data_IF_339583580298
#
_entry.id   IF_339583580298
#
_cell.length_a   1.000
_cell.length_b   1.000
_cell.length_c   1.000
_cell.angle_alpha   90.00
_cell.angle_beta   90.00
_cell.angle_gamma   90.00
#
_symmetry.space_group_name_H-M   'P 1'
#
loop_
_entity.id
_entity.type
_entity.pdbx_description
1 polymer ?
#
# COMPACT_ATOMS: atom_id res chain seq x y z
N UNK A 1 -0.11 -19.03 23.18
CA UNK A 1 -0.77 -17.45 21.98
C UNK A 1 -0.87 -18.47 20.62
N UNK A 2 -2.17 -17.87 20.17
CA UNK A 2 -3.18 -18.73 19.17
C UNK A 2 -2.25 -17.63 18.02
N UNK A 3 -2.20 -18.37 17.02
CA UNK A 3 -1.52 -17.29 15.53
C UNK A 3 -3.22 -17.30 14.52
N UNK A 4 -3.50 -16.01 15.32
CA UNK A 4 -4.50 -15.34 14.09
C UNK A 4 -4.00 -15.55 12.82
N UNK A 5 -5.07 -16.11 12.15
CA UNK A 5 -5.33 -16.30 10.37
C UNK A 5 -5.44 -15.20 10.35
N UNK A 6 -4.18 -14.88 8.99
CA UNK A 6 -4.49 -12.95 8.35
C UNK A 6 -4.71 -13.00 7.01
N UNK A 7 -6.03 -14.07 7.12
CA UNK A 7 -6.70 -14.42 5.89
C UNK A 7 -8.20 -13.24 5.70
N UNK A 8 -7.91 -12.81 4.33
CA UNK A 8 -8.71 -11.99 3.95
C UNK A 8 -8.82 -10.45 4.49
N UNK A 9 -7.39 -10.43 5.08
CA UNK A 9 -7.69 -8.64 5.56
C UNK A 9 -7.07 -7.77 4.20
N UNK A 10 -7.25 -6.99 4.07
CA UNK A 10 -7.31 -6.34 3.13
C UNK A 10 -6.21 -5.18 2.94
N UNK A 11 -5.38 -5.34 2.02
CA UNK A 11 -4.25 -4.60 1.50
C UNK A 11 -3.02 -5.29 2.45
N UNK A 12 -3.29 -6.86 3.23
CA UNK A 12 -1.72 -7.41 3.47
C UNK A 12 -1.18 -8.56 2.50
N UNK A 13 -0.41 -8.64 2.71
CA UNK A 13 0.38 -10.12 1.73
C UNK A 13 0.75 -11.12 2.98
N UNK A 14 0.47 -12.37 2.28
CA UNK A 14 0.47 -13.63 3.08
C UNK A 14 1.23 -14.59 2.45
N UNK A 15 2.13 -15.70 3.11
CA UNK A 15 2.16 -16.57 2.55
C UNK A 15 1.09 -17.71 2.99
N UNK A 16 0.73 -18.59 2.13
CA UNK A 16 -0.30 -19.70 1.61
C UNK A 16 0.02 -21.15 1.47
N UNK A 17 -0.22 -21.91 1.72
CA UNK A 17 0.14 -23.69 1.38
C UNK A 17 -1.11 -23.46 0.05
N UNK A 18 -2.53 -22.65 0.02
CA UNK A 18 -3.66 -23.55 -0.87
C UNK A 18 -4.02 -21.67 -1.41
N UNK A 19 -4.76 -20.89 -2.48
CA UNK A 19 -5.20 -20.76 -2.94
C UNK A 19 -6.64 -20.29 -2.13
N UNK A 20 -7.39 -19.95 -1.36
CA UNK A 20 -8.62 -19.81 -0.92
C UNK A 20 -9.28 -19.54 -1.52
N UNK A 21 -10.65 -20.73 -2.04
CA UNK A 21 -11.18 -20.77 -3.04
C UNK A 21 -12.48 -19.86 -2.44
N UNK A 22 -13.16 -19.79 -1.18
CA UNK A 22 -13.73 -18.80 -0.24
C UNK A 22 -13.39 -18.41 0.89
N UNK A 23 -13.00 -16.91 1.42
CA UNK A 23 -12.73 -16.64 2.74
C UNK A 23 -13.87 -15.92 2.87
N UNK A 24 -15.15 -16.42 3.82
CA UNK A 24 -15.48 -15.62 4.75
C UNK A 24 -14.74 -15.10 5.70
N UNK A 25 -15.01 -13.44 5.23
CA UNK A 25 -13.87 -12.29 5.93
C UNK A 25 -13.91 -12.60 7.68
N UNK A 26 -12.88 -12.74 8.49
CA UNK A 26 -13.44 -13.37 9.72
C UNK A 26 -13.64 -11.62 10.15
N UNK A 27 -14.61 -11.68 10.96
CA UNK A 27 -15.48 -10.20 11.67
C UNK A 27 -14.19 -9.61 12.32
N UNK A 28 -12.67 -9.41 12.26
CA UNK A 28 -11.70 -8.71 13.31
C UNK A 28 -11.47 -7.78 12.18
N UNK A 29 -11.62 -7.40 11.24
CA UNK A 29 -11.34 -6.07 10.47
C UNK A 29 -11.56 -4.75 11.26
N UNK A 30 -10.91 -4.30 11.78
CA UNK A 30 -11.86 -3.05 12.11
C UNK A 30 -11.81 -1.88 11.06
N UNK A 31 -12.46 -2.16 9.97
CA UNK A 31 -12.45 -1.60 8.94
C UNK A 31 -13.84 -1.94 8.73
N UNK A 32 -15.03 -1.20 9.01
CA UNK A 32 -16.28 -1.35 8.19
C UNK A 32 -16.91 -2.00 6.76
N UNK A 33 -15.89 -2.68 6.43
CA UNK A 33 -16.25 -2.94 4.67
C UNK A 33 -16.09 -4.54 4.64
N UNK A 34 -17.53 -5.11 4.66
CA UNK A 34 -18.06 -6.15 4.79
C UNK A 34 -18.10 -6.75 3.53
N UNK A 35 -17.43 -8.39 2.89
CA UNK A 35 -17.46 -9.10 2.31
C UNK A 35 -16.30 -8.76 0.88
N UNK A 36 -14.91 -9.28 1.18
CA UNK A 36 -13.77 -8.88 -0.21
C UNK A 36 -14.75 -10.53 -0.28
N UNK A 37 -14.43 -10.33 -1.53
CA UNK A 37 -14.81 -11.30 -3.03
C UNK A 37 -13.18 -11.96 -3.13
N UNK A 38 -13.29 -13.17 -2.66
CA UNK A 38 -11.80 -13.63 -2.85
C UNK A 38 -11.37 -14.26 -3.73
N UNK A 39 -11.72 -13.71 -5.12
CA UNK A 39 -11.20 -14.37 -6.35
C UNK A 39 -9.43 -13.61 -6.57
N UNK A 40 -8.50 -14.32 -7.11
CA UNK A 40 -7.46 -14.57 -6.91
C UNK A 40 -7.17 -14.17 -8.49
N UNK A 41 -6.68 -13.10 -8.55
CA UNK A 41 -5.73 -13.17 -9.94
C UNK A 41 -4.50 -13.88 -10.12
N UNK A 42 -4.16 -15.20 -11.03
CA UNK A 42 -3.15 -15.74 -10.98
C UNK A 42 -1.85 -15.36 -11.90
N UNK A 43 -0.62 -14.84 -11.03
CA UNK A 43 0.25 -14.59 -12.01
C UNK A 43 1.27 -15.14 -12.31
N UNK A 44 2.42 -15.50 -13.04
CA UNK A 44 3.56 -16.18 -13.36
C UNK A 44 3.43 -16.76 -11.86
N UNK A 45 4.41 -17.87 -11.96
CA UNK A 45 4.91 -19.02 -11.07
C UNK A 45 6.36 -17.98 -10.89
N UNK A 46 6.63 -17.68 -9.19
CA UNK A 46 8.24 -17.25 -9.16
C UNK A 46 9.52 -17.91 -10.00
N UNK A 47 9.12 -19.19 -10.00
CA UNK A 47 10.31 -20.01 -11.12
C UNK A 47 10.30 -19.70 -12.14
N UNK A 48 9.17 -19.01 -12.93
CA UNK A 48 9.21 -18.83 -14.30
C UNK A 48 9.61 -17.35 -14.74
N UNK A 49 9.75 -16.40 -13.35
CA UNK A 49 10.07 -14.98 -13.82
C UNK A 49 11.39 -14.80 -13.71
N UNK A 50 12.09 -15.40 -12.43
CA UNK A 50 13.20 -15.23 -11.95
C UNK A 50 14.86 -15.38 -12.54
N UNK A 51 14.65 -16.23 -13.28
CA UNK A 51 15.73 -15.94 -14.50
C UNK A 51 15.79 -14.85 -15.60
N UNK A 52 17.46 -14.81 -15.85
CA UNK A 52 17.48 -13.27 -16.87
C UNK A 52 18.12 -14.39 -18.00
N UNK A 53 16.51 -14.92 -18.39
CA UNK A 53 16.50 -15.49 -20.22
C UNK A 53 15.31 -14.52 -20.97
N UNK A 54 15.34 -14.76 -21.73
CA UNK A 54 14.74 -14.01 -22.94
C UNK A 54 12.61 -14.45 -21.85
N UNK A 55 12.62 -15.78 -21.77
CA UNK A 55 11.21 -16.42 -21.80
C UNK A 55 10.84 -16.03 -20.13
N UNK A 56 11.86 -15.80 -19.52
CA UNK A 56 11.40 -15.07 -18.18
C UNK A 56 11.39 -13.57 -18.10
N UNK A 57 12.45 -12.75 -19.14
CA UNK A 57 11.67 -11.59 -19.21
C UNK A 57 10.66 -11.20 -19.64
N UNK A 58 9.87 -11.95 -20.57
CA UNK A 58 8.80 -11.62 -21.21
C UNK A 58 7.27 -11.90 -20.20
N UNK A 59 7.56 -12.94 -19.36
CA UNK A 59 6.42 -13.16 -18.53
C UNK A 59 6.76 -12.35 -17.25
N UNK A 60 7.78 -11.73 -16.97
CA UNK A 60 8.03 -11.13 -15.95
C UNK A 60 7.33 -9.43 -16.20
N UNK A 61 7.13 -9.34 -17.91
CA UNK A 61 6.81 -8.15 -18.24
C UNK A 61 5.32 -8.16 -18.03
N UNK A 62 4.41 -8.93 -18.76
CA UNK A 62 3.05 -9.87 -18.73
C UNK A 62 3.03 -9.72 -17.23
N UNK A 63 3.44 -10.23 -16.29
CA UNK A 63 3.31 -9.85 -15.15
C UNK A 63 3.18 -8.68 -14.25
N UNK A 64 4.12 -7.87 -14.40
CA UNK A 64 4.29 -6.07 -14.39
C UNK A 64 2.50 -5.66 -14.82
N UNK A 65 2.04 -6.70 -16.33
CA UNK A 65 1.03 -5.52 -16.73
C UNK A 65 -0.18 -5.89 -15.32
N UNK A 66 -0.40 -7.19 -15.21
CA UNK A 66 -1.59 -7.64 -14.66
C UNK A 66 -1.18 -7.08 -13.36
N UNK A 67 -0.19 -6.61 -12.32
CA UNK A 67 0.27 -6.17 -11.11
C UNK A 67 -0.68 -5.11 -10.59
N UNK A 68 -1.76 -5.30 -9.31
CA UNK A 68 -1.90 -3.96 -9.49
C UNK A 68 -2.67 -4.29 -7.80
N UNK A 69 -2.82 -2.79 -6.89
CA UNK A 69 -3.15 -2.90 -5.60
C UNK A 69 -4.71 -3.29 -5.48
N UNK A 70 -5.88 -2.95 -6.30
CA UNK A 70 -6.91 -3.19 -6.11
C UNK A 70 -7.34 -4.41 -6.64
N UNK A 71 -6.66 -5.30 -6.87
CA UNK A 71 -6.76 -6.79 -7.30
C UNK A 71 -6.37 -7.64 -6.13
N UNK A 72 -7.34 -9.15 -5.89
CA UNK A 72 -6.64 -9.82 -5.15
C UNK A 72 -5.55 -10.67 -6.28
N UNK A 73 -4.01 -10.75 -5.57
CA UNK A 73 -2.90 -11.60 -6.73
C UNK A 73 -2.97 -12.53 -5.72
N UNK A 74 -2.23 -13.83 -6.77
CA UNK A 74 -1.88 -15.23 -6.62
C UNK A 74 -0.56 -15.17 -6.90
N UNK A 75 0.67 -15.37 -6.22
CA UNK A 75 1.57 -15.94 -7.17
C UNK A 75 2.45 -17.45 -6.45
N UNK A 76 2.44 -18.22 -7.18
CA UNK A 76 3.28 -19.58 -6.82
C UNK A 76 4.63 -19.33 -6.46
N UNK A 77 5.02 -19.89 -5.27
CA UNK A 77 6.64 -19.85 -4.48
C UNK A 77 6.59 -20.60 -4.05
N UNK A 78 7.57 -21.92 -4.77
CA UNK A 78 7.64 -23.19 -4.66
C UNK A 78 6.55 -24.14 -4.16
N UNK A 79 6.32 -24.20 -3.12
CA UNK A 79 5.22 -25.52 -2.21
C UNK A 79 4.05 -24.69 -1.93
N UNK A 80 4.19 -23.32 -2.17
CA UNK A 80 3.11 -22.35 -1.27
C UNK A 80 2.70 -21.08 -2.27
N UNK A 81 1.78 -20.65 -1.76
CA UNK A 81 1.61 -18.86 -2.99
C UNK A 81 1.17 -17.43 -1.84
N UNK A 82 2.38 -16.66 -2.46
CA UNK A 82 1.96 -15.33 -1.80
C UNK A 82 1.09 -14.79 -2.44
N UNK A 83 0.10 -14.75 -1.69
CA UNK A 83 -1.67 -14.38 -1.58
C UNK A 83 -1.46 -12.75 -1.65
N UNK A 84 -2.01 -11.68 -2.25
CA UNK A 84 -1.73 -10.00 -1.82
C UNK A 84 -3.67 -9.90 -2.19
N UNK A 85 -3.63 -9.32 -1.20
CA UNK A 85 -5.30 -8.71 -0.74
C UNK A 85 -5.26 -7.76 -1.32
N UNK A 86 -6.19 -6.71 -2.03
CA UNK A 86 -6.49 -5.71 -2.61
C UNK A 86 -6.50 -4.95 -1.33
N UNK A 87 -5.61 -3.36 -1.91
CA UNK A 87 -6.04 -2.38 -0.98
C UNK A 87 -6.82 -1.88 -0.90
N UNK A 88 -7.39 -1.46 0.72
CA UNK A 88 -8.94 -0.67 0.52
C UNK A 88 -8.07 0.56 -0.15
N UNK A 89 -9.60 1.15 -0.58
CA UNK A 89 -9.49 2.60 -1.05
C UNK A 89 -9.63 3.66 -0.08
N UNK A 90 -8.55 4.29 0.15
CA UNK A 90 -8.86 5.30 1.15
C UNK A 90 -9.88 6.39 1.47
N UNK A 91 -10.91 7.18 1.85
CA UNK A 91 -11.42 8.55 1.65
C UNK A 91 -10.52 9.74 2.51
N UNK A 92 -11.24 10.98 1.75
CA UNK A 92 -10.74 11.76 2.50
C UNK A 92 -10.17 12.13 4.13
N UNK A 93 -11.72 11.41 4.56
CA UNK A 93 -11.94 11.70 5.90
C UNK A 93 -10.75 10.57 6.54
N UNK A 94 -10.80 9.20 5.84
CA UNK A 94 -9.55 8.41 6.69
C UNK A 94 -8.61 8.66 6.46
N UNK A 95 -7.92 9.58 5.48
CA UNK A 95 -6.42 10.62 5.28
C UNK A 95 -6.45 11.32 6.30
N UNK A 96 -7.41 12.40 6.46
CA UNK A 96 -7.49 13.13 7.51
C UNK A 96 -7.34 12.83 8.76
N UNK A 97 -7.86 11.26 8.97
CA UNK A 97 -7.86 11.42 10.33
C UNK A 97 -6.59 10.51 10.86
N UNK A 98 -5.63 9.81 9.41
CA UNK A 98 -4.53 9.39 9.81
C UNK A 98 -3.40 10.42 9.76
N UNK A 99 -3.49 11.37 9.33
CA UNK A 99 -2.58 12.64 8.84
C UNK A 99 -3.31 13.79 10.22
N UNK A 100 -4.10 13.67 10.99
CA UNK A 100 -4.06 13.82 12.38
C UNK A 100 -3.32 13.42 13.72
N UNK A 101 -3.17 12.43 13.63
CA UNK A 101 -2.16 11.58 14.74
C UNK A 101 -1.25 12.17 15.08
N UNK A 102 -0.75 11.96 16.43
CA UNK A 102 0.05 12.96 16.74
C UNK A 102 2.04 11.99 16.75
N UNK A 103 1.89 12.57 15.68
CA UNK A 103 3.45 12.15 15.34
C UNK A 103 4.46 12.90 15.43
N UNK A 104 5.50 12.41 15.91
CA UNK A 104 6.69 12.98 16.77
C UNK A 104 7.73 14.00 15.77
N UNK A 105 7.36 13.67 14.81
CA UNK A 105 8.42 14.23 13.28
C UNK A 105 9.82 14.22 13.97
N UNK A 106 10.37 12.75 14.59
CA UNK A 106 11.69 12.63 14.97
C UNK A 106 12.38 11.69 13.74
N UNK A 107 13.21 12.19 13.51
CA UNK A 107 14.09 11.27 12.41
C UNK A 107 14.56 10.27 13.11
N UNK A 108 14.50 8.72 12.70
CA UNK A 108 15.52 7.84 12.63
C UNK A 108 16.79 8.50 12.77
N UNK A 109 18.04 8.15 14.03
CA UNK A 109 19.16 8.72 13.70
C UNK A 109 20.20 8.16 12.56
N UNK A 110 19.56 7.07 12.16
CA UNK A 110 20.24 6.57 11.05
C UNK A 110 20.16 6.88 9.47
N UNK A 111 18.90 7.81 9.65
CA UNK A 111 18.18 7.88 8.66
C UNK A 111 18.85 9.43 8.02
N UNK A 112 19.17 9.56 6.45
CA UNK A 112 19.64 10.67 6.16
C UNK A 112 18.76 11.86 5.64
N UNK A 113 17.33 11.38 5.42
CA UNK A 113 16.78 12.34 4.54
C UNK A 113 15.61 13.52 5.69
N UNK A 114 16.61 14.09 6.18
CA UNK A 114 16.11 14.99 7.53
C UNK A 114 15.10 16.17 6.60
N UNK A 115 15.17 16.34 4.84
CA UNK A 115 14.00 17.22 4.61
C UNK A 115 12.84 16.30 4.62
N UNK A 116 12.70 15.37 4.65
CA UNK A 116 11.33 14.52 5.13
C UNK A 116 10.46 15.22 6.67
N UNK A 117 11.02 15.63 7.34
CA UNK A 117 11.32 15.73 8.39
C UNK A 117 9.57 16.64 8.60
N UNK A 118 9.31 17.69 7.88
CA UNK A 118 8.79 19.02 7.75
C UNK A 118 7.78 18.56 6.54
N UNK A 119 7.78 17.07 5.37
CA UNK A 119 7.18 17.05 4.74
C UNK A 119 5.55 17.40 4.75
N UNK A 120 4.91 17.58 3.66
CA UNK A 120 2.84 17.76 4.52
C UNK A 120 2.78 17.07 3.25
N UNK A 121 1.76 15.97 3.02
CA UNK A 121 1.48 15.01 1.66
C UNK A 121 0.04 15.78 1.70
N UNK A 122 -0.50 16.09 0.91
CA UNK A 122 -1.90 16.55 0.69
C UNK A 122 -2.95 15.34 -0.29
N UNK A 123 -1.99 14.98 -0.69
CA UNK A 123 -3.00 13.63 -1.27
C UNK A 123 -2.07 12.33 -1.20
N UNK A 124 -2.87 11.66 -1.71
CA UNK A 124 -2.69 9.83 -2.38
C UNK A 124 -2.88 9.24 -3.36
N UNK A 125 -2.37 9.04 -4.21
CA UNK A 125 -2.43 7.74 -5.79
C UNK A 125 -2.08 8.95 -6.73
N UNK A 126 -2.14 8.33 -7.81
CA UNK A 126 -1.07 8.89 -9.44
C UNK A 126 -1.97 8.39 -10.24
N UNK A 127 -2.99 9.07 -11.14
CA UNK A 127 -3.32 8.84 -12.39
C UNK A 127 -2.41 9.00 -13.74
N UNK A 128 -0.84 8.73 -13.62
CA UNK A 128 -0.26 9.02 -14.22
C UNK A 128 -0.10 7.57 -15.20
N UNK A 129 -0.01 6.58 -14.63
CA UNK A 129 0.27 5.42 -15.18
C UNK A 129 1.76 5.23 -15.47
N UNK A 130 3.09 6.27 -15.60
CA UNK A 130 4.01 6.33 -16.41
C UNK A 130 5.16 4.98 -16.27
N UNK A 131 5.58 4.18 -16.98
CA UNK A 131 6.22 3.02 -17.29
C UNK A 131 7.10 2.66 -16.37
N UNK A 132 8.26 3.46 -15.96
CA UNK A 132 8.66 3.16 -15.39
C UNK A 132 8.76 3.99 -13.40
N UNK A 133 7.60 4.19 -13.24
CA UNK A 133 7.42 4.73 -11.73
C UNK A 133 6.44 3.55 -11.26
N UNK A 134 6.47 3.23 -10.19
CA UNK A 134 5.65 2.13 -9.13
C UNK A 134 4.48 3.30 -8.29
N UNK A 135 4.53 4.25 -8.37
CA UNK A 135 3.49 5.16 -7.37
C UNK A 135 2.24 4.96 -7.27
N UNK A 136 1.67 4.85 -8.54
CA UNK A 136 0.26 3.84 -9.05
C UNK A 136 -0.14 2.62 -8.85
N UNK A 137 0.73 1.98 -8.78
CA UNK A 137 0.98 0.21 -8.09
C UNK A 137 0.89 0.32 -7.13
N UNK A 138 1.06 1.03 -5.88
CA UNK A 138 1.24 1.29 -4.11
C UNK A 138 0.84 2.09 -3.77
N UNK A 139 -0.22 3.12 -4.47
CA UNK A 139 -0.73 4.19 -3.83
C UNK A 139 -2.44 4.31 -4.46
N UNK A 140 -2.09 3.63 -5.71
CA UNK A 140 -3.72 3.42 -6.37
C UNK A 140 -3.70 4.53 -7.34
N UNK A 141 -4.48 4.58 -8.40
CA UNK A 141 -4.46 5.09 -9.66
C UNK A 141 -5.68 6.02 -9.74
N UNK A 142 -6.09 6.59 -8.87
CA UNK A 142 -7.05 7.44 -7.95
C UNK A 142 -6.40 8.38 -7.05
N UNK A 143 -6.87 9.45 -7.27
CA UNK A 143 -6.21 11.03 -6.20
C UNK A 143 -7.22 10.91 -5.28
N UNK A 144 -7.30 10.61 -4.00
CA UNK A 144 -7.64 10.79 -2.96
C UNK A 144 -7.02 12.19 -1.90
N UNK A 145 -7.54 13.14 -2.07
CA UNK A 145 -7.01 14.43 -1.02
C UNK A 145 -7.34 14.44 -0.31
N UNK A 146 -6.87 15.22 1.11
CA UNK A 146 -7.12 15.54 2.20
C UNK A 146 -8.12 16.77 2.01
N UNK A 147 -8.91 17.01 2.92
CA UNK A 147 -9.20 18.25 3.13
C UNK A 147 -8.26 19.61 3.71
N UNK A 148 -9.02 21.04 3.19
CA UNK A 148 -7.75 21.88 3.54
C UNK A 148 -7.61 21.79 4.77
N UNK A 149 -9.10 21.85 5.60
CA UNK A 149 -8.68 21.97 6.99
C UNK A 149 -7.39 20.84 7.68
N UNK A 150 -7.66 20.12 7.18
CA UNK A 150 -6.58 18.70 7.73
C UNK A 150 -5.10 19.25 7.54
N UNK A 151 -4.87 19.74 6.07
CA UNK A 151 -3.46 20.09 5.58
C UNK A 151 -3.46 21.57 6.64
N UNK A 152 -4.17 22.43 6.71
CA UNK A 152 -3.71 23.56 7.25
C UNK A 152 -3.69 23.45 8.97
N UNK A 153 -4.38 22.41 9.26
CA UNK A 153 -4.21 22.09 11.02
C UNK A 153 -2.55 21.59 10.49
N UNK A 154 -2.24 20.93 10.04
CA UNK A 154 -1.18 19.95 10.31
C UNK A 154 0.03 21.23 9.91
N UNK A 155 0.18 21.94 9.00
CA UNK A 155 0.87 23.43 9.27
C UNK A 155 0.91 24.09 10.28
N UNK A 156 -0.08 24.62 11.04
CA UNK A 156 -0.20 25.27 12.39
C UNK A 156 0.37 24.31 13.18
N UNK A 157 0.38 23.27 13.19
CA UNK A 157 1.37 22.25 14.03
C UNK A 157 2.47 22.72 13.60
N UNK A 158 3.38 22.39 12.26
CA UNK A 158 4.38 22.50 12.23
C UNK A 158 5.47 23.04 12.44
N UNK A 159 4.40 24.44 12.28
CA UNK A 159 5.31 25.74 12.79
C UNK A 159 5.59 26.36 13.93
N UNK A 160 4.80 25.18 14.93
CA UNK A 160 5.55 25.45 16.42
C UNK A 160 6.59 24.34 17.31
N UNK A 161 6.92 23.17 16.09
CA UNK A 161 8.02 22.54 16.58
C UNK A 161 9.34 23.22 16.89
N UNK A 162 9.96 23.14 17.65
CA UNK A 162 10.57 23.62 17.72
C UNK A 162 12.60 23.94 16.92
N UNK A 163 12.63 22.71 16.08
CA UNK A 163 13.25 22.67 14.75
C UNK A 163 12.97 23.00 13.73
N UNK A 164 11.62 23.71 13.53
CA UNK A 164 11.03 24.44 12.23
C UNK A 164 12.10 25.73 12.09
N UNK A 165 12.21 25.77 10.54
CA UNK A 165 13.23 26.51 9.71
C UNK A 165 12.62 27.72 8.88
N UNK A 166 11.09 27.32 9.15
CA UNK A 166 10.50 28.26 7.78
C UNK A 166 10.16 27.59 6.79
N UNK A 167 10.87 25.73 6.48
CA UNK A 167 10.56 25.66 5.07
C UNK A 167 9.56 24.20 5.46
N UNK A 168 8.47 24.13 4.51
CA UNK A 168 7.79 22.95 4.21
C UNK A 168 8.51 21.94 3.04
N UNK A 169 8.39 21.13 2.63
CA UNK A 169 8.70 20.05 1.71
C UNK A 169 7.41 19.46 1.05
N UNK A 170 7.34 18.99 0.18
CA UNK A 170 5.92 17.97 -0.42
C UNK A 170 7.02 16.98 -0.68
#
# INVERSE_FOLDING_TARGET
KEKKELLGIEGTCILSKTIPADVTANAFAVTRRSHVECKFETLPAFSEVKDDNKDSKIKFCQMQVKFSNDKNLAQKYDNNYVLQYKSPRYTSEELDWSYSLPYSRKMHPKSLLEMAKFSVVTHRGCIGRCNFCSITLHQGDKIVSRSEKSILDEIKYLTKHPDFKGYIDD
#
